data_IF_868805667537
#
_entry.id   IF_868805667537
#
_cell.length_a   1.000
_cell.length_b   1.000
_cell.length_c   1.000
_cell.angle_alpha   90.00
_cell.angle_beta   90.00
_cell.angle_gamma   90.00
#
_symmetry.space_group_name_H-M   'P 1'
#
loop_
_entity.id
_entity.type
_entity.pdbx_description
1 polymer ?
#
# COMPACT_ATOMS: atom_id res chain seq x y z
N UNK A 1 0.56 -10.24 -6.31
CA UNK A 1 2.32 -10.65 -5.78
C UNK A 1 1.98 -9.68 -4.99
N UNK A 2 2.44 -10.12 -3.37
CA UNK A 2 3.01 -9.51 -2.50
C UNK A 2 3.87 -8.91 -2.83
N UNK A 3 4.49 -7.12 -2.19
CA UNK A 3 5.46 -6.84 -2.25
C UNK A 3 5.96 -6.22 -0.66
N UNK A 4 7.20 -5.93 -0.83
CA UNK A 4 7.89 -4.94 0.27
C UNK A 4 7.70 -3.75 0.09
N UNK A 5 7.03 -2.67 1.11
CA UNK A 5 6.83 -1.38 0.71
C UNK A 5 8.16 -0.56 0.37
N UNK A 6 9.45 -1.21 0.25
CA UNK A 6 10.59 -0.85 -0.41
C UNK A 6 10.99 -0.88 -1.83
N UNK A 7 9.87 -2.12 -2.36
CA UNK A 7 10.10 -2.66 -4.02
C UNK A 7 8.59 -1.88 -4.72
N UNK A 8 8.29 -1.30 -3.97
CA UNK A 8 6.88 -0.59 -4.24
C UNK A 8 7.26 0.92 -5.41
N UNK A 9 6.83 0.73 -6.63
CA UNK A 9 6.87 1.73 -7.65
C UNK A 9 5.71 2.17 -7.58
N UNK A 10 6.42 3.86 -7.98
CA UNK A 10 4.69 4.77 -8.76
C UNK A 10 4.51 3.75 -9.47
N UNK A 11 3.39 3.75 -9.93
CA UNK A 11 2.45 3.12 -10.99
C UNK A 11 1.57 1.48 -10.70
N UNK A 12 2.38 0.96 -9.29
CA UNK A 12 1.54 -0.08 -8.95
C UNK A 12 0.32 0.14 -8.76
N UNK A 13 -0.65 -1.17 -8.73
CA UNK A 13 -2.37 -1.34 -8.47
C UNK A 13 -1.88 -2.20 -6.90
N UNK A 14 -2.68 -1.53 -6.44
CA UNK A 14 -3.37 -2.69 -5.24
C UNK A 14 -4.25 -3.69 -5.91
N UNK A 15 -3.75 -5.06 -5.25
CA UNK A 15 -4.53 -6.47 -5.62
C UNK A 15 -5.58 -6.60 -4.28
N UNK A 16 -5.09 -5.87 -2.73
CA UNK A 16 -6.37 -5.36 -1.76
C UNK A 16 -6.43 -4.47 -1.26
N UNK A 17 -7.05 -4.52 -0.70
CA UNK A 17 -7.39 -3.17 0.46
C UNK A 17 -6.36 -3.18 1.46
N UNK A 18 -5.54 -2.30 1.71
CA UNK A 18 -4.91 -1.95 2.71
C UNK A 18 -5.34 -1.32 4.33
N UNK A 19 -5.13 -2.38 5.15
CA UNK A 19 -5.43 -2.06 6.32
C UNK A 19 -4.54 -1.40 7.54
N UNK A 20 -4.62 -0.50 8.87
CA UNK A 20 -3.58 -0.50 9.46
C UNK A 20 -3.40 -1.10 10.99
N UNK A 21 -2.85 -1.23 11.16
CA UNK A 21 -2.98 -2.55 12.59
C UNK A 21 -4.17 -2.14 13.37
N UNK A 22 -4.84 -1.24 13.33
CA UNK A 22 -6.04 -0.37 14.52
C UNK A 22 -6.84 -1.00 13.51
N UNK A 23 -7.00 -1.92 12.61
CA UNK A 23 -8.32 -1.84 11.58
C UNK A 23 -8.60 -0.53 10.63
N UNK A 24 -7.39 0.34 10.74
CA UNK A 24 -8.43 1.44 9.83
C UNK A 24 -7.65 1.62 8.43
N UNK A 25 -8.82 1.60 7.48
CA UNK A 25 -8.81 1.35 5.98
C UNK A 25 -8.01 2.47 5.49
N UNK A 26 -6.89 2.43 5.08
CA UNK A 26 -5.52 3.60 4.17
C UNK A 26 -6.20 3.46 3.22
N UNK A 27 -6.00 2.28 2.61
CA UNK A 27 -6.40 2.43 0.93
C UNK A 27 -7.10 1.34 0.69
N UNK A 28 -7.81 1.65 -0.13
CA UNK A 28 -8.57 0.66 -1.52
C UNK A 28 -8.18 -0.22 -2.27
N UNK A 29 -8.48 -1.14 -2.63
CA UNK A 29 -8.15 -2.22 -3.87
C UNK A 29 -8.40 -1.31 -4.84
N UNK A 30 -7.27 -1.56 -6.28
CA UNK A 30 -7.33 -1.21 -7.20
C UNK A 30 -7.00 0.64 -7.50
N UNK A 31 -5.95 0.95 -6.02
CA UNK A 31 -6.05 2.35 -6.14
C UNK A 31 -4.81 1.99 -6.74
N UNK A 32 -4.20 3.32 -7.86
CA UNK A 32 -2.77 3.15 -8.19
C UNK A 32 -1.82 3.83 -6.94
N UNK A 33 -0.59 3.24 -6.63
CA UNK A 33 -0.11 3.88 -5.45
C UNK A 33 0.85 4.89 -6.75
N UNK A 34 1.31 6.25 -5.66
CA UNK A 34 1.83 7.19 -6.04
C UNK A 34 3.04 7.82 -5.08
N UNK A 35 3.82 8.52 -4.74
CA UNK A 35 5.02 8.63 -3.86
C UNK A 35 4.33 9.29 -2.63
N UNK A 36 3.32 9.78 -2.47
CA UNK A 36 2.48 10.53 -2.02
C UNK A 36 2.04 9.09 -0.70
N UNK A 37 1.26 8.49 -1.62
CA UNK A 37 0.26 7.22 -1.37
C UNK A 37 1.27 6.10 -0.39
N UNK A 38 2.83 5.92 -0.81
CA UNK A 38 3.38 5.39 -0.48
C UNK A 38 4.18 6.01 0.96
N UNK A 39 4.13 7.22 1.34
CA UNK A 39 4.74 7.74 2.30
C UNK A 39 3.57 7.71 3.25
N UNK A 40 2.66 7.51 3.15
CA UNK A 40 1.01 7.59 3.73
C UNK A 40 1.31 6.11 4.70
N UNK A 41 1.60 4.65 4.11
CA UNK A 41 1.82 3.76 4.23
C UNK A 41 3.14 3.51 5.27
N UNK A 42 3.97 3.94 4.56
CA UNK A 42 5.27 4.18 5.74
C UNK A 42 4.63 4.55 7.19
N UNK A 43 4.33 5.93 6.71
CA UNK A 43 3.82 6.56 8.21
C UNK A 43 2.93 5.75 9.45
N UNK A 44 2.07 4.90 8.21
CA UNK A 44 1.21 3.94 9.07
C UNK A 44 2.00 2.89 9.73
N UNK A 45 2.97 2.81 9.15
CA UNK A 45 3.98 1.27 9.31
C UNK A 45 3.53 0.05 8.88
N UNK A 46 3.54 -0.14 7.34
CA UNK A 46 3.02 -0.62 6.73
C UNK A 46 3.71 -1.02 5.94
N UNK A 47 4.06 -2.62 6.38
CA UNK A 47 5.65 -3.19 5.66
C UNK A 47 5.56 -4.18 4.45
N UNK A 48 4.01 -4.27 4.01
CA UNK A 48 4.20 -5.34 2.84
C UNK A 48 2.27 -4.79 2.32
N UNK A 49 1.98 -4.77 0.88
CA UNK A 49 0.94 -4.82 0.12
C UNK A 49 0.76 -5.50 -0.96
N UNK A 50 -0.18 -6.25 -1.49
CA UNK A 50 -0.63 -6.49 -2.34
C UNK A 50 -0.54 -6.10 -3.61
N UNK A 51 0.01 -6.39 -4.76
CA UNK A 51 0.24 -5.59 -6.13
C UNK A 51 -0.71 -6.76 -7.05
N UNK A 52 -1.35 -6.04 -7.94
CA UNK A 52 -1.69 -6.70 -9.00
C UNK A 52 -0.83 -6.87 -9.96
#
# INVERSE_FOLDING_TARGET
MEKHINEIISGDRLARDVVSEKGLLLLRKGVEITRNLKDLLIKHSVSRVWIL
#
